data_IF_019087663964
#
_entry.id   IF_019087663964
#
_cell.length_a   1.000
_cell.length_b   1.000
_cell.length_c   1.000
_cell.angle_alpha   90.00
_cell.angle_beta   90.00
_cell.angle_gamma   90.00
#
_symmetry.space_group_name_H-M   'P 1'
#
loop_
_entity.id
_entity.type
_entity.pdbx_description
1 polymer ?
2 polymer ?
3 non-polymer ?
4 non-polymer ?
5 water ?
#
loop_
_entity_poly.entity_id
_entity_poly.type
_entity_poly.pdbx_seq_one_letter_code
_entity_poly.pdbx_strand_id
2 'polyribonucleotide' 'GAGGGAGAGGUGAAGAAUACGACCACCUAGGUACCAUUGCACUCCGGUACCUAAAACAUACCCUC' ?
#
# COMPACT_ATOMS: atom_id res chain seq x y z
N UNK A 6 -4.61 2.86 -14.20
CA UNK A 6 -5.81 2.43 -13.50
C UNK A 6 -6.67 3.57 -13.03
N UNK A 7 -7.77 3.22 -12.41
CA UNK A 7 -8.75 4.16 -11.94
C UNK A 7 -8.74 4.14 -10.44
N UNK A 8 -9.08 5.25 -9.85
CA UNK A 8 -9.03 5.37 -8.41
C UNK A 8 -9.73 4.24 -7.73
N UNK A 9 -9.25 3.86 -6.56
CA UNK A 9 -9.67 2.68 -5.83
C UNK A 9 -9.38 2.94 -4.38
N UNK A 10 -10.11 2.32 -3.48
CA UNK A 10 -9.86 2.51 -2.05
C UNK A 10 -8.48 1.97 -1.67
N UNK A 11 -7.99 1.07 -2.53
CA UNK A 11 -6.76 0.32 -2.30
C UNK A 11 -5.67 0.77 -3.26
N UNK A 12 -4.50 1.03 -2.68
CA UNK A 12 -3.29 1.24 -3.47
C UNK A 12 -2.37 0.00 -3.43
N UNK A 13 -1.73 -0.19 -4.57
CA UNK A 13 -0.82 -1.29 -4.76
C UNK A 13 0.57 -0.68 -4.81
N UNK A 14 1.41 -1.12 -3.87
CA UNK A 14 2.81 -0.69 -3.82
C UNK A 14 3.75 -1.82 -4.18
N UNK A 15 4.70 -1.50 -5.03
CA UNK A 15 5.79 -2.38 -5.29
C UNK A 15 7.17 -1.65 -5.30
N UNK A 16 8.18 -2.38 -5.73
CA UNK A 16 9.58 -1.95 -5.60
C UNK A 16 10.05 -1.83 -4.14
N UNK A 17 9.36 -2.57 -3.30
CA UNK A 17 9.68 -2.65 -1.91
C UNK A 17 10.89 -3.55 -1.69
N UNK A 18 11.71 -3.12 -0.73
CA UNK A 18 12.84 -3.90 -0.21
C UNK A 18 12.39 -5.19 0.37
N UNK A 19 12.83 -6.25 -0.26
CA UNK A 19 12.39 -7.63 0.04
C UNK A 19 13.07 -8.32 1.23
N UNK A 20 14.04 -7.64 1.83
CA UNK A 20 14.68 -8.17 3.03
C UNK A 20 13.87 -7.88 4.27
N UNK A 21 12.90 -6.97 4.16
CA UNK A 21 12.19 -6.52 5.32
C UNK A 21 11.16 -7.56 5.69
N UNK A 22 11.13 -7.93 6.95
CA UNK A 22 10.16 -8.92 7.46
C UNK A 22 8.74 -8.39 7.40
N UNK A 23 7.79 -9.30 7.26
CA UNK A 23 6.40 -8.93 6.97
C UNK A 23 5.78 -7.95 7.94
N UNK A 24 5.97 -8.20 9.23
CA UNK A 24 5.32 -7.34 10.22
C UNK A 24 5.99 -5.98 10.30
N UNK A 25 7.29 -5.92 10.02
CA UNK A 25 8.01 -4.64 10.01
C UNK A 25 7.55 -3.82 8.84
N UNK A 26 7.41 -4.49 7.71
CA UNK A 26 6.95 -3.86 6.48
C UNK A 26 5.58 -3.23 6.67
N UNK A 27 4.69 -3.98 7.32
CA UNK A 27 3.34 -3.47 7.60
C UNK A 27 3.37 -2.28 8.52
N UNK A 28 4.11 -2.40 9.60
CA UNK A 28 4.19 -1.31 10.58
C UNK A 28 4.76 -0.07 9.94
N UNK A 29 5.68 -0.28 9.01
CA UNK A 29 6.37 0.86 8.39
C UNK A 29 5.49 1.49 7.33
N UNK A 30 4.75 0.65 6.62
CA UNK A 30 3.83 1.12 5.58
C UNK A 30 2.71 1.91 6.27
N UNK A 31 2.29 1.42 7.43
CA UNK A 31 1.30 2.09 8.21
C UNK A 31 1.81 3.48 8.59
N UNK A 32 3.07 3.56 8.98
CA UNK A 32 3.68 4.85 9.35
C UNK A 32 3.86 5.83 8.16
N UNK A 33 4.09 5.32 6.96
CA UNK A 33 4.14 6.18 5.75
C UNK A 33 2.75 6.80 5.43
N UNK A 34 1.73 5.97 5.65
CA UNK A 34 0.45 6.17 5.01
C UNK A 34 -0.71 6.63 5.89
N UNK A 35 -0.57 6.53 7.19
CA UNK A 35 -1.73 6.78 8.04
C UNK A 35 -2.05 8.28 8.00
N UNK A 36 -1.08 9.09 7.63
CA UNK A 36 -1.31 10.54 7.56
C UNK A 36 -2.42 10.90 6.56
N UNK A 37 -2.69 9.99 5.64
CA UNK A 37 -3.59 10.28 4.51
C UNK A 37 -5.06 9.97 4.80
N UNK A 38 -5.27 9.17 5.81
CA UNK A 38 -6.62 8.86 6.26
C UNK A 38 -6.61 7.51 6.93
N UNK A 39 -7.80 6.97 7.18
CA UNK A 39 -7.96 5.71 7.93
C UNK A 39 -7.65 4.53 7.05
N UNK A 40 -6.93 3.58 7.63
CA UNK A 40 -6.49 2.38 6.94
C UNK A 40 -7.22 1.18 7.51
N UNK A 41 -7.81 0.39 6.64
CA UNK A 41 -8.60 -0.77 7.05
C UNK A 41 -7.70 -1.98 7.26
N UNK A 42 -6.72 -2.11 6.38
CA UNK A 42 -5.78 -3.20 6.41
C UNK A 42 -4.58 -2.93 5.49
N UNK A 43 -3.50 -3.66 5.76
CA UNK A 43 -2.30 -3.69 4.89
C UNK A 43 -1.94 -5.15 4.71
N UNK A 44 -1.95 -5.58 3.47
CA UNK A 44 -1.68 -6.97 3.13
C UNK A 44 -0.26 -7.11 2.53
N UNK A 45 0.50 -8.01 3.11
CA UNK A 45 1.85 -8.30 2.65
C UNK A 45 2.08 -9.78 2.64
N UNK A 46 2.64 -10.26 1.55
CA UNK A 46 3.14 -11.62 1.51
C UNK A 46 4.56 -11.67 0.92
N UNK A 47 5.37 -12.53 1.50
CA UNK A 47 6.75 -12.65 1.07
C UNK A 47 6.99 -13.83 0.17
N UNK A 48 5.90 -14.35 -0.40
CA UNK A 48 5.97 -15.47 -1.31
C UNK A 48 6.69 -14.98 -2.54
N UNK A 49 7.07 -15.90 -3.40
CA UNK A 49 7.80 -15.57 -4.58
C UNK A 49 7.07 -14.59 -5.47
N UNK A 50 5.77 -14.76 -5.60
CA UNK A 50 5.02 -13.97 -6.52
C UNK A 50 4.65 -12.66 -5.90
N UNK A 52 6.25 -11.01 -3.09
CA UNK A 52 7.30 -10.26 -2.34
C UNK A 52 7.58 -8.93 -3.03
N UNK A 53 8.01 -7.94 -2.25
CA UNK A 53 8.29 -6.59 -2.82
C UNK A 53 7.04 -5.76 -3.08
N UNK A 54 5.91 -6.24 -2.59
CA UNK A 54 4.59 -5.68 -2.87
C UNK A 54 3.73 -5.61 -1.65
N UNK A 55 2.87 -4.61 -1.63
CA UNK A 55 1.84 -4.46 -0.60
C UNK A 55 0.56 -3.83 -1.17
N UNK A 56 -0.52 -4.15 -0.47
CA UNK A 56 -1.82 -3.51 -0.64
C UNK A 56 -2.19 -2.78 0.61
N UNK A 57 -2.43 -1.50 0.48
CA UNK A 57 -2.90 -0.67 1.57
C UNK A 57 -4.36 -0.25 1.26
N UNK A 58 -5.27 -0.64 2.14
CA UNK A 58 -6.70 -0.40 1.93
C UNK A 58 -7.16 0.76 2.76
N UNK A 59 -7.54 1.83 2.08
CA UNK A 59 -8.09 2.98 2.79
C UNK A 59 -9.63 2.91 2.91
N UNK A 60 -10.15 3.53 3.96
CA UNK A 60 -11.62 3.67 4.14
C UNK A 60 -12.23 4.47 2.98
N UNK A 61 -11.47 5.46 2.50
CA UNK A 61 -11.96 6.42 1.54
C UNK A 61 -11.05 6.52 0.34
N UNK A 62 -11.65 6.55 -0.85
CA UNK A 62 -10.86 6.65 -2.09
C UNK A 62 -10.01 7.95 -2.14
N UNK A 63 -10.43 8.96 -1.40
CA UNK A 63 -9.75 10.25 -1.42
C UNK A 63 -8.40 10.15 -0.70
N UNK A 64 -8.39 9.37 0.36
CA UNK A 64 -7.14 8.99 1.07
C UNK A 64 -6.19 8.26 0.15
N UNK A 65 -6.68 7.29 -0.61
CA UNK A 65 -5.87 6.53 -1.57
C UNK A 65 -5.20 7.42 -2.60
N UNK A 66 -5.97 8.36 -3.10
CA UNK A 66 -5.52 9.28 -4.16
C UNK A 66 -4.41 10.22 -3.68
N UNK A 67 -4.61 10.79 -2.51
CA UNK A 67 -3.59 11.71 -1.95
C UNK A 67 -2.28 10.95 -1.64
N UNK A 68 -2.44 9.76 -1.06
CA UNK A 68 -1.33 8.87 -0.72
C UNK A 68 -0.48 8.60 -1.94
N UNK A 69 -1.14 8.08 -2.95
CA UNK A 69 -0.52 7.70 -4.20
C UNK A 69 0.26 8.86 -4.81
N UNK A 70 -0.35 10.03 -4.84
CA UNK A 70 0.28 11.20 -5.44
C UNK A 70 1.43 11.77 -4.60
N UNK A 71 1.27 11.79 -3.29
CA UNK A 71 2.29 12.34 -2.40
C UNK A 71 3.51 11.43 -2.25
N UNK A 73 4.47 8.85 -4.15
CA UNK A 73 5.04 8.31 -5.40
C UNK A 73 6.54 8.63 -5.44
N UNK A 74 7.36 7.59 -5.56
CA UNK A 74 8.82 7.70 -5.65
C UNK A 74 9.52 7.91 -4.33
N UNK A 75 8.77 7.89 -3.23
CA UNK A 75 9.30 8.29 -1.90
C UNK A 75 10.31 7.21 -1.44
N UNK A 76 11.42 7.64 -0.79
CA UNK A 76 12.41 6.74 -0.22
C UNK A 76 11.88 5.87 0.93
N UNK A 77 12.04 4.56 0.82
CA UNK A 77 11.48 3.65 1.85
C UNK A 77 12.44 2.50 1.98
N UNK A 78 13.14 2.40 3.10
CA UNK A 78 14.27 1.44 3.23
C UNK A 78 15.17 1.37 1.98
N UNK A 79 15.69 2.50 1.55
CA UNK A 79 16.66 2.48 0.44
C UNK A 79 16.17 2.29 -0.99
N UNK A 80 14.87 2.12 -1.18
CA UNK A 80 14.33 2.08 -2.55
C UNK A 80 13.13 3.00 -2.69
N UNK A 81 12.93 3.58 -3.89
CA UNK A 81 11.72 4.37 -4.13
C UNK A 81 10.47 3.55 -4.27
N UNK A 83 6.96 2.64 -5.64
CA UNK A 83 6.15 2.81 -6.84
C UNK A 83 4.73 2.39 -6.46
N UNK A 84 3.80 3.29 -6.75
CA UNK A 84 2.42 3.19 -6.26
C UNK A 84 1.40 3.25 -7.42
N UNK A 85 0.43 2.36 -7.35
CA UNK A 85 -0.70 2.30 -8.30
C UNK A 85 -1.99 2.09 -7.52
N UNK A 86 -3.12 2.39 -8.15
CA UNK A 86 -4.41 1.96 -7.60
C UNK A 86 -4.49 0.46 -7.83
N UNK A 87 -5.08 -0.26 -6.90
CA UNK A 87 -5.36 -1.68 -7.08
C UNK A 87 -6.30 -1.82 -8.27
N UNK A 88 -6.17 -2.91 -9.00
CA UNK A 88 -6.94 -3.11 -10.23
C UNK A 88 -8.37 -3.53 -9.98
N UNK A 89 -8.63 -3.96 -8.75
CA UNK A 89 -9.93 -4.41 -8.32
C UNK A 89 -10.08 -4.07 -6.87
N UNK A 90 -11.31 -4.12 -6.39
CA UNK A 90 -11.60 -3.89 -5.00
C UNK A 90 -11.07 -5.03 -4.19
N UNK A 91 -10.59 -4.70 -3.01
CA UNK A 91 -10.23 -5.71 -2.06
C UNK A 91 -11.53 -6.31 -1.55
N UNK A 92 -11.44 -7.55 -1.10
CA UNK A 92 -12.62 -8.29 -0.66
C UNK A 92 -13.43 -7.44 0.34
N UNK A 93 -12.74 -6.89 1.33
CA UNK A 93 -13.42 -6.15 2.41
C UNK A 93 -14.09 -4.87 1.94
N UNK A 94 -13.76 -4.45 0.72
CA UNK A 94 -14.38 -3.27 0.13
C UNK A 94 -15.55 -3.70 -0.75
N UNK A 95 -15.33 -4.72 -1.59
CA UNK A 95 -16.39 -5.26 -2.46
C UNK A 95 -17.52 -5.84 -1.60
N UNK A 96 -17.15 -6.70 -0.64
CA UNK A 96 -18.12 -7.26 0.31
C UNK A 96 -18.49 -6.23 1.38
#
# INVERSE_FOLDING_TARGET
XAVPETRPNHTIYINNLNEKIKKDELKKSLHAIFSRFGQILDILVSRSLKXRGQAFVIFKEVSSATNALRSXQGFPFYDKPXRIQYAKTDSDIIAKXK
#
